data_IF_869675926719
#
_entry.id   IF_869675926719
#
_cell.length_a   1.000
_cell.length_b   1.000
_cell.length_c   1.000
_cell.angle_alpha   90.00
_cell.angle_beta   90.00
_cell.angle_gamma   90.00
#
_symmetry.space_group_name_H-M   'P 1'
#
loop_
_entity.id
_entity.type
_entity.pdbx_description
1 polymer ?
#
# COMPACT_ATOMS: atom_id res chain seq x y z
N UNK A 1 -7.66 -22.51 6.71
CA UNK A 1 -8.35 -21.54 5.50
C UNK A 1 -7.69 -22.48 4.39
N UNK A 2 -7.93 -22.99 2.96
CA UNK A 2 -7.43 -23.68 2.12
C UNK A 2 -6.55 -22.49 1.19
N UNK A 3 -5.59 -22.46 1.46
CA UNK A 3 -4.58 -21.91 0.79
C UNK A 3 -4.88 -21.98 -1.18
N UNK A 4 -5.36 -20.96 -1.04
CA UNK A 4 -5.63 -20.38 -2.44
C UNK A 4 -4.70 -20.13 -3.00
N UNK A 5 -4.36 -21.03 -3.87
CA UNK A 5 -3.03 -21.02 -4.84
C UNK A 5 -3.13 -20.98 -6.18
N UNK A 6 -2.98 -19.95 -7.21
CA UNK A 6 -2.94 -19.84 -8.43
C UNK A 6 -2.29 -21.18 -8.92
N UNK A 7 -2.80 -22.09 -9.58
CA UNK A 7 -2.33 -23.45 -10.07
C UNK A 7 -2.84 -23.97 -11.78
N UNK A 8 -1.96 -24.53 -11.88
CA UNK A 8 -2.25 -25.49 -13.02
C UNK A 8 -1.54 -27.30 -12.66
N UNK A 9 -2.90 -27.71 -13.48
CA UNK A 9 -2.85 -29.07 -13.23
C UNK A 9 -3.20 -29.73 -14.71
N UNK A 10 -2.28 -30.22 -15.07
CA UNK A 10 -2.14 -31.21 -16.72
C UNK A 10 -2.52 -32.28 -16.47
N UNK A 11 -4.03 -33.31 -16.69
CA UNK A 11 -4.41 -34.49 -16.45
C UNK A 11 -4.56 -35.14 -17.97
N UNK A 12 -4.76 -36.13 -18.01
CA UNK A 12 -4.61 -36.99 -19.42
C UNK A 12 -5.14 -36.60 -20.39
N UNK A 13 -6.45 -35.89 -20.34
CA UNK A 13 -7.51 -35.16 -20.85
C UNK A 13 -8.01 -34.21 -20.75
N UNK A 14 -7.44 -33.98 -19.81
CA UNK A 14 -7.76 -32.10 -19.45
C UNK A 14 -6.99 -31.72 -18.89
N UNK A 15 -7.05 -30.25 -18.50
CA UNK A 15 -6.21 -29.19 -17.66
C UNK A 15 -7.02 -28.30 -16.86
N UNK A 16 -6.73 -28.59 -15.50
CA UNK A 16 -7.46 -27.80 -14.35
C UNK A 16 -6.92 -27.21 -13.76
N UNK A 17 -7.23 -25.11 -13.80
CA UNK A 17 -6.78 -24.07 -13.85
C UNK A 17 -7.56 -23.70 -12.58
N UNK A 18 -6.18 -22.86 -11.87
CA UNK A 18 -6.80 -22.14 -11.21
C UNK A 18 -6.65 -20.34 -11.56
N UNK A 19 -7.31 -19.41 -11.02
CA UNK A 19 -6.64 -18.07 -11.33
C UNK A 19 -7.28 -17.23 -10.26
N UNK A 20 -6.81 -16.13 -10.11
CA UNK A 20 -7.28 -14.86 -8.66
C UNK A 20 -6.74 -13.55 -9.44
N UNK A 21 -8.18 -13.48 -9.36
CA UNK A 21 -8.38 -11.63 -10.28
C UNK A 21 -8.21 -10.92 -9.11
N UNK A 22 -8.47 -9.69 -9.16
CA UNK A 22 -8.22 -8.47 -7.77
C UNK A 22 -9.51 -8.17 -8.70
N UNK A 23 -10.10 -7.74 -7.60
CA UNK A 23 -11.48 -7.06 -7.31
C UNK A 23 -11.39 -5.94 -6.61
N UNK A 24 -12.21 -4.96 -6.38
CA UNK A 24 -11.69 -4.02 -5.84
C UNK A 24 -13.10 -3.78 -4.81
N UNK A 25 -13.14 -3.76 -3.68
CA UNK A 25 -14.36 -3.37 -3.10
C UNK A 25 -14.47 -2.41 -2.69
N UNK A 26 -15.67 -1.56 -3.39
CA UNK A 26 -16.21 0.00 -2.77
C UNK A 26 -15.57 0.69 -1.72
N UNK A 27 -16.57 -0.21 -0.67
CA UNK A 27 -16.91 -0.29 0.75
C UNK A 27 -15.62 0.38 1.16
N UNK A 28 -14.84 -0.88 1.28
CA UNK A 28 -13.62 -0.85 2.19
C UNK A 28 -12.35 0.15 1.44
N UNK A 29 -12.45 -0.25 0.34
CA UNK A 29 -11.56 0.31 -0.89
C UNK A 29 -10.24 -0.78 -0.64
N UNK A 30 -10.79 -1.93 -0.65
CA UNK A 30 -9.53 -2.99 -0.38
C UNK A 30 -9.51 -3.86 -2.17
N UNK A 31 -8.22 -4.02 -2.09
CA UNK A 31 -8.57 -5.29 -3.52
C UNK A 31 -8.68 -7.05 -2.62
N UNK A 32 -9.24 -7.52 -2.99
CA UNK A 32 -9.85 -8.73 -3.09
C UNK A 32 -9.25 -9.62 -3.56
N UNK A 33 -9.07 -10.72 -3.51
CA UNK A 33 -8.13 -11.78 -4.40
C UNK A 33 -9.81 -12.57 -4.48
N UNK A 34 -10.16 -12.92 -5.94
CA UNK A 34 -12.06 -13.60 -6.38
C UNK A 34 -10.68 -14.80 -6.90
N UNK A 35 -11.35 -16.02 -6.99
CA UNK A 35 -11.12 -17.65 -7.45
C UNK A 35 -12.01 -17.31 -8.83
N UNK A 36 -11.38 -17.71 -9.83
CA UNK A 36 -12.41 -18.32 -10.97
C UNK A 36 -11.33 -20.05 -11.51
N UNK A 37 -12.07 -20.82 -11.94
CA UNK A 37 -11.47 -22.20 -12.05
C UNK A 37 -11.93 -22.59 -13.47
N UNK A 38 -10.97 -23.36 -13.95
CA UNK A 38 -11.19 -23.83 -15.35
C UNK A 38 -11.05 -25.12 -15.73
N UNK A 39 -11.93 -25.78 -16.00
CA UNK A 39 -11.63 -27.07 -16.82
C UNK A 39 -12.00 -27.13 -18.32
N UNK A 40 -10.57 -27.60 -19.09
CA UNK A 40 -10.29 -27.15 -20.12
C UNK A 40 -10.16 -28.74 -20.77
N UNK A 41 -11.26 -29.24 -22.05
CA UNK A 41 -10.95 -30.46 -22.35
C UNK A 41 -10.97 -30.49 -23.65
N UNK A 42 -10.77 -31.70 -24.31
CA UNK A 42 -11.03 -31.67 -25.88
C UNK A 42 -11.48 -30.48 -26.78
N UNK A 43 -13.42 -30.96 -25.68
CA UNK A 43 -14.29 -30.16 -26.72
C UNK A 43 -15.27 -29.51 -25.49
N UNK A 44 -14.38 -29.10 -24.77
CA UNK A 44 -15.90 -28.10 -23.68
C UNK A 44 -14.46 -27.74 -22.94
N UNK A 45 -14.61 -26.24 -22.07
CA UNK A 45 -14.56 -25.72 -21.20
C UNK A 45 -15.60 -25.23 -20.24
N UNK A 46 -15.07 -25.80 -18.90
CA UNK A 46 -15.94 -24.97 -17.77
C UNK A 46 -15.33 -24.02 -16.94
N UNK A 47 -16.00 -23.24 -16.49
CA UNK A 47 -15.80 -22.34 -15.73
C UNK A 47 -17.08 -22.18 -14.57
N UNK A 48 -15.78 -22.44 -12.94
CA UNK A 48 -16.37 -22.18 -12.12
C UNK A 48 -16.03 -20.98 -10.97
N UNK A 49 -16.73 -19.97 -10.41
CA UNK A 49 -16.69 -18.74 -9.69
C UNK A 49 -18.18 -18.40 -9.19
N UNK A 50 -17.69 -17.71 -7.94
CA UNK A 50 -18.63 -17.28 -7.18
C UNK A 50 -19.82 -16.79 -7.24
N UNK A 51 -19.49 -16.06 -8.56
CA UNK A 51 -20.53 -15.04 -8.88
C UNK A 51 -20.32 -13.67 -8.88
N UNK A 52 -19.60 -13.39 -7.81
CA UNK A 52 -18.40 -12.10 -7.66
C UNK A 52 -17.77 -11.53 -9.24
N UNK A 53 -17.62 -12.46 -9.91
CA UNK A 53 -16.86 -12.14 -11.17
C UNK A 53 -18.02 -12.04 -12.33
N UNK A 54 -18.66 -10.46 -12.46
CA UNK A 54 -19.76 -10.37 -13.08
C UNK A 54 -19.50 -10.78 -14.35
N UNK A 55 -18.35 -10.19 -15.15
CA UNK A 55 -17.84 -10.57 -16.30
C UNK A 55 -18.30 -11.64 -16.97
N UNK A 56 -17.88 -12.59 -16.48
CA UNK A 56 -18.43 -13.82 -16.56
C UNK A 56 -19.61 -14.32 -16.85
N UNK A 57 -20.96 -14.11 -16.06
CA UNK A 57 -21.68 -13.95 -15.53
C UNK A 57 -22.54 -13.46 -16.98
N UNK A 58 -22.46 -11.84 -17.29
CA UNK A 58 -22.28 -11.01 -18.29
C UNK A 58 -22.18 -11.49 -19.69
N UNK A 59 -21.08 -12.49 -19.81
CA UNK A 59 -20.37 -13.00 -21.28
C UNK A 59 -21.10 -13.81 -21.47
N UNK A 60 -21.56 -14.80 -20.64
CA UNK A 60 -22.31 -16.23 -20.63
C UNK A 60 -23.75 -15.82 -20.42
N UNK A 61 -24.10 -14.51 -20.22
CA UNK A 61 -25.96 -13.94 -20.99
C UNK A 61 -25.50 -13.86 -22.08
N UNK A 62 -24.83 -12.76 -22.39
CA UNK A 62 -24.87 -12.51 -24.21
C UNK A 62 -24.03 -13.44 -24.88
N UNK A 63 -23.66 -14.40 -24.83
CA UNK A 63 -23.55 -15.51 -25.38
C UNK A 63 -24.70 -16.46 -25.59
N UNK A 64 -25.72 -16.68 -24.60
CA UNK A 64 -27.41 -16.78 -25.11
C UNK A 64 -27.85 -15.99 -25.59
N UNK A 65 -27.62 -15.01 -25.36
CA UNK A 65 -28.53 -13.85 -26.09
C UNK A 65 -27.92 -13.58 -27.41
N UNK A 66 -26.86 -13.65 -28.06
CA UNK A 66 -26.84 -12.99 -29.37
C UNK A 66 -26.19 -14.09 -30.25
N UNK A 67 -26.68 -14.30 -31.18
CA UNK A 67 -25.86 -15.09 -32.48
C UNK A 67 -24.53 -14.61 -32.31
N UNK A 68 -24.42 -13.78 -33.21
CA UNK A 68 -23.27 -13.03 -33.35
C UNK A 68 -21.62 -13.65 -32.32
N UNK A 69 -22.34 -13.08 -31.05
CA UNK A 69 -21.11 -13.03 -29.50
C UNK A 69 -21.25 -14.50 -29.75
N UNK A 70 -21.80 -15.50 -29.60
CA UNK A 70 -21.89 -17.21 -29.84
C UNK A 70 -20.76 -17.42 -31.09
N UNK A 71 -21.02 -16.94 -31.96
CA UNK A 71 -20.22 -17.49 -33.09
C UNK A 71 -18.66 -16.71 -32.76
N UNK A 72 -18.70 -15.96 -32.30
CA UNK A 72 -17.26 -15.36 -31.94
C UNK A 72 -16.07 -16.12 -31.10
N UNK A 73 -17.06 -16.76 -30.06
CA UNK A 73 -16.69 -17.28 -28.45
C UNK A 73 -16.82 -18.94 -28.61
N UNK A 74 -18.10 -19.07 -29.63
CA UNK A 74 -17.42 -20.78 -29.19
C UNK A 74 -17.42 -21.46 -30.46
N UNK A 75 -17.50 -20.86 -31.39
CA UNK A 75 -16.81 -21.81 -32.98
C UNK A 75 -15.18 -21.93 -33.53
N UNK A 76 -14.09 -21.74 -32.32
CA UNK A 76 -13.22 -22.21 -32.05
C UNK A 76 -12.62 -23.05 -31.32
N UNK A 77 -13.38 -23.49 -30.67
CA UNK A 77 -12.55 -24.40 -29.43
C UNK A 77 -12.41 -24.25 -28.45
N UNK A 78 -12.14 -25.10 -27.52
CA UNK A 78 -11.88 -24.73 -26.32
C UNK A 78 -10.60 -23.84 -25.62
N UNK A 79 -9.39 -23.93 -26.06
CA UNK A 79 -8.27 -23.29 -26.09
C UNK A 79 -8.41 -22.06 -26.10
N UNK A 80 -9.08 -21.62 -27.99
CA UNK A 80 -9.40 -20.16 -28.22
C UNK A 80 -10.04 -19.30 -27.31
N UNK A 81 -11.64 -19.87 -26.66
CA UNK A 81 -12.06 -19.67 -25.97
C UNK A 81 -11.90 -19.13 -24.46
N UNK A 82 -10.56 -19.96 -24.08
CA UNK A 82 -10.32 -20.07 -22.64
C UNK A 82 -8.91 -18.72 -22.72
N UNK A 83 -8.30 -18.26 -24.29
CA UNK A 83 -7.74 -17.53 -24.25
C UNK A 83 -8.20 -16.29 -24.50
N UNK A 84 -9.08 -16.35 -25.00
CA UNK A 84 -10.35 -14.77 -25.02
C UNK A 84 -11.02 -14.51 -23.59
N UNK A 85 -11.33 -15.73 -22.73
CA UNK A 85 -11.38 -15.48 -21.45
C UNK A 85 -10.38 -14.94 -20.47
N UNK A 86 -10.07 -15.16 -20.36
CA UNK A 86 -8.08 -14.80 -19.79
C UNK A 86 -8.36 -13.23 -20.26
N UNK A 87 -8.20 -13.00 -21.81
CA UNK A 87 -7.81 -11.59 -21.75
C UNK A 87 -8.45 -10.47 -21.59
N UNK A 88 -10.33 -11.13 -21.43
CA UNK A 88 -11.51 -10.36 -20.93
C UNK A 88 -11.23 -9.90 -19.19
N UNK A 89 -10.73 -11.21 -18.91
CA UNK A 89 -10.26 -11.33 -17.63
C UNK A 89 -9.48 -9.77 -17.14
N UNK A 90 -8.11 -10.28 -17.39
CA UNK A 90 -7.21 -8.84 -17.42
C UNK A 90 -7.33 -7.44 -18.03
N UNK A 91 -8.35 -7.18 -19.37
CA UNK A 91 -8.42 -6.36 -19.53
C UNK A 91 -9.33 -5.79 -18.53
N UNK A 92 -10.66 -6.54 -17.70
CA UNK A 92 -11.51 -6.27 -16.65
C UNK A 92 -10.60 -5.69 -15.08
N UNK A 93 -9.80 -6.44 -15.35
CA UNK A 93 -8.42 -6.20 -13.96
C UNK A 93 -7.47 -4.27 -14.34
N UNK A 94 -7.98 -3.86 -15.17
CA UNK A 94 -6.98 -2.89 -15.61
C UNK A 94 -7.00 -1.83 -14.93
N UNK A 95 -8.57 -1.17 -15.34
CA UNK A 95 -8.81 -0.26 -14.02
C UNK A 95 -8.25 -0.02 -12.76
N UNK A 96 -8.78 -0.82 -11.88
CA UNK A 96 -8.29 -1.24 -11.52
C UNK A 96 -6.84 -1.24 -10.84
N UNK A 97 -6.22 -1.80 -11.36
CA UNK A 97 -4.54 -1.80 -11.50
C UNK A 97 -3.95 -0.34 -12.06
N UNK A 98 -4.56 0.66 -13.05
CA UNK A 98 -4.27 1.77 -13.14
C UNK A 98 -4.45 2.34 -11.99
N UNK A 99 -5.85 2.18 -11.49
CA UNK A 99 -5.94 3.35 -10.12
C UNK A 99 -4.96 2.95 -8.76
N UNK A 100 -4.00 2.18 -8.80
CA UNK A 100 -3.28 1.49 -7.54
C UNK A 100 -2.09 2.66 -8.36
N UNK A 101 -1.46 2.51 -9.67
CA UNK A 101 -0.46 3.47 -9.98
C UNK A 101 -0.37 5.25 -9.52
N UNK A 102 -1.98 5.11 -10.21
CA UNK A 102 -2.22 6.57 -9.55
C UNK A 102 -2.40 6.86 -8.58
N UNK A 103 -3.05 5.73 -7.28
CA UNK A 103 -2.82 6.58 -6.41
C UNK A 103 -1.47 6.54 -5.37
N UNK A 104 -0.78 5.51 -6.07
CA UNK A 104 0.76 5.24 -5.36
C UNK A 104 1.41 7.05 -5.86
N UNK A 105 1.22 7.36 -7.04
CA UNK A 105 2.02 8.79 -7.91
C UNK A 105 1.38 9.90 -6.69
N UNK A 106 -0.17 9.83 -6.65
CA UNK A 106 -0.99 10.68 -5.56
C UNK A 106 -0.27 10.70 -4.38
N UNK A 107 -0.02 9.61 -3.60
CA UNK A 107 0.53 9.98 -2.12
C UNK A 107 2.04 10.26 -2.14
N UNK A 108 2.97 10.90 -3.03
CA UNK A 108 3.88 11.04 -2.96
C UNK A 108 3.73 12.73 -2.40
N UNK A 109 2.52 13.35 -2.87
CA UNK A 109 2.07 14.68 -2.75
C UNK A 109 1.74 14.90 -1.64
N UNK A 110 1.16 14.20 -0.87
CA UNK A 110 0.50 14.34 0.83
C UNK A 110 1.74 13.99 1.72
N UNK A 111 2.70 13.22 1.35
CA UNK A 111 3.53 13.26 2.61
C UNK A 111 3.26 14.19 3.77
N UNK A 112 3.98 15.18 3.25
CA UNK A 112 4.20 16.50 4.39
C UNK A 112 3.07 16.45 5.26
N UNK A 113 1.80 16.06 5.07
CA UNK A 113 0.26 16.35 5.78
C UNK A 113 1.03 15.36 6.62
N UNK A 114 0.72 15.70 8.28
CA UNK A 114 0.90 14.97 9.20
C UNK A 114 -0.62 14.47 10.05
N UNK A 115 -1.44 13.91 8.80
CA UNK A 115 -2.87 13.39 8.88
C UNK A 115 -2.56 11.84 9.42
N UNK A 116 -3.64 11.96 10.72
CA UNK A 116 -3.51 10.16 10.73
C UNK A 116 -3.83 9.34 9.26
N UNK A 117 -5.23 10.41 8.86
CA UNK A 117 -6.21 9.44 7.71
C UNK A 117 -4.69 9.21 6.68
N UNK A 118 -3.97 10.34 6.33
CA UNK A 118 -2.88 9.80 5.35
C UNK A 118 -1.98 8.94 5.52
N UNK A 119 -1.81 8.16 7.08
CA UNK A 119 -0.84 6.94 7.75
C UNK A 119 -1.74 6.17 6.71
N UNK A 120 -3.37 5.79 7.48
CA UNK A 120 -4.11 4.58 6.83
C UNK A 120 -3.68 4.47 5.51
N UNK A 121 -4.42 5.26 4.67
CA UNK A 121 -4.80 5.77 3.52
C UNK A 121 -3.36 5.28 2.72
N UNK A 122 -2.12 5.17 3.41
CA UNK A 122 -0.41 5.11 2.78
C UNK A 122 -1.04 2.91 3.06
N UNK A 123 -1.19 2.80 4.12
CA UNK A 123 -0.81 1.67 5.03
C UNK A 123 -1.80 0.56 3.88
N UNK A 124 -3.03 1.15 3.60
CA UNK A 124 -4.15 0.87 2.56
C UNK A 124 -3.72 0.20 1.16
N UNK A 125 -3.16 1.44 0.51
CA UNK A 125 -2.34 1.14 -1.04
C UNK A 125 -1.88 0.19 -0.49
N UNK A 126 -0.44 0.32 -0.02
CA UNK A 126 0.54 -0.53 0.00
C UNK A 126 -0.07 -2.27 0.16
N UNK A 127 -0.87 -2.67 0.82
CA UNK A 127 -1.76 -3.79 1.09
C UNK A 127 -2.28 -4.01 -0.41
N UNK A 128 -2.84 -2.81 -0.73
CA UNK A 128 -3.62 -3.42 -2.05
C UNK A 128 -2.49 -3.63 -3.15
N UNK A 129 -1.35 -2.90 -3.23
CA UNK A 129 -0.31 -3.02 -4.34
C UNK A 129 0.32 -4.47 -3.95
N UNK A 130 0.84 -5.01 -2.83
CA UNK A 130 1.37 -6.38 -2.38
C UNK A 130 0.04 -7.21 -2.78
N UNK A 131 -0.94 -7.36 -2.38
CA UNK A 131 -2.10 -8.42 -2.73
C UNK A 131 -2.40 -8.32 -4.84
N UNK A 132 -2.45 -7.21 -5.09
CA UNK A 132 -2.41 -7.01 -7.04
C UNK A 132 -0.83 -7.81 -7.64
N UNK A 133 0.40 -7.37 -6.36
CA UNK A 133 1.45 -8.08 -7.54
C UNK A 133 1.82 -9.40 -7.17
N UNK A 134 0.91 -9.74 -6.25
CA UNK A 134 1.17 -11.48 -5.74
C UNK A 134 0.41 -12.09 -7.10
N UNK A 135 -1.02 -11.64 -7.11
CA UNK A 135 -1.34 -12.15 -8.18
C UNK A 135 -1.06 -12.01 -9.68
N UNK A 136 -0.37 -10.95 -9.82
CA UNK A 136 -0.01 -11.00 -11.53
C UNK A 136 1.06 -12.06 -11.58
N UNK A 137 2.25 -11.90 -10.34
CA UNK A 137 3.35 -12.77 -10.56
C UNK A 137 2.98 -14.26 -10.70
N UNK A 138 1.70 -14.85 -9.90
CA UNK A 138 1.17 -15.86 -10.02
C UNK A 138 0.38 -16.49 -11.24
N UNK A 139 0.01 -15.13 -12.36
CA UNK A 139 -0.54 -15.38 -13.44
C UNK A 139 0.51 -15.91 -14.82
N UNK A 140 1.80 -14.81 -14.54
CA UNK A 140 2.81 -15.55 -15.14
C UNK A 140 3.23 -16.96 -15.44
N UNK A 141 2.99 -17.47 -14.04
CA UNK A 141 3.53 -18.83 -13.71
C UNK A 141 2.61 -20.24 -14.59
N UNK A 142 1.16 -20.04 -14.85
CA UNK A 142 -0.05 -20.56 -15.55
C UNK A 142 0.37 -20.25 -16.86
N UNK A 143 0.31 -18.83 -17.13
CA UNK A 143 0.06 -18.59 -18.85
C UNK A 143 1.29 -19.58 -19.15
N UNK A 144 2.78 -18.96 -18.48
CA UNK A 144 3.85 -20.23 -19.25
C UNK A 144 4.01 -21.10 -18.96
N UNK A 145 2.65 -21.86 -18.21
CA UNK A 145 2.56 -23.19 -18.71
C UNK A 145 1.81 -24.06 -19.90
N UNK A 146 0.65 -22.66 -19.83
CA UNK A 146 -0.38 -22.80 -20.74
C UNK A 146 0.54 -22.48 -22.53
N UNK A 147 1.25 -21.73 -22.69
CA UNK A 147 1.70 -21.13 -23.69
C UNK A 147 2.60 -22.55 -23.94
N UNK A 148 3.91 -23.15 -23.13
CA UNK A 148 3.86 -24.55 -23.59
C UNK A 148 3.27 -25.76 -23.57
N UNK A 149 2.51 -26.17 -23.61
CA UNK A 149 1.35 -27.21 -23.52
C UNK A 149 0.88 -27.55 -24.53
N UNK A 150 1.42 -28.96 -24.93
CA UNK A 150 1.24 -29.42 -26.74
C UNK A 150 -0.47 -30.56 -26.62
N UNK A 151 -1.05 -30.06 -25.52
CA UNK A 151 -2.29 -30.48 -26.09
C UNK A 151 -3.23 -29.82 -26.99
N UNK A 152 -3.56 -30.65 -28.13
CA UNK A 152 -4.24 -30.44 -29.03
C UNK A 152 -5.16 -29.35 -28.97
N UNK A 153 -6.12 -29.36 -27.54
CA UNK A 153 -7.41 -29.18 -27.55
C UNK A 153 -7.00 -27.48 -27.10
N UNK A 154 -5.58 -26.92 -26.43
CA UNK A 154 -5.46 -25.85 -26.43
C UNK A 154 -4.20 -24.95 -27.59
N UNK A 155 -3.79 -25.75 -28.82
CA UNK A 155 -3.60 -25.62 -30.01
C UNK A 155 -4.23 -24.48 -30.73
N UNK A 156 -3.92 -23.61 -31.23
CA UNK A 156 -4.92 -22.72 -31.88
C UNK A 156 -4.12 -22.07 -32.86
N UNK A 157 -4.20 -21.50 -34.05
CA UNK A 157 -3.84 -20.51 -34.53
C UNK A 157 -3.35 -19.56 -34.02
N UNK A 158 -1.77 -19.29 -33.97
CA UNK A 158 -0.96 -18.22 -32.87
C UNK A 158 -1.50 -18.26 -31.64
N UNK A 159 -1.65 -19.27 -30.83
CA UNK A 159 -1.71 -19.91 -29.65
C UNK A 159 -0.82 -19.13 -28.99
N UNK A 160 0.62 -19.80 -29.16
CA UNK A 160 1.62 -19.33 -28.82
C UNK A 160 1.80 -17.82 -28.50
N UNK A 161 1.63 -16.94 -29.61
CA UNK A 161 1.41 -15.58 -29.97
C UNK A 161 -0.08 -14.99 -28.63
N UNK A 162 -0.78 -15.59 -28.48
CA UNK A 162 -1.80 -14.67 -27.43
C UNK A 162 -1.80 -15.26 -26.63
N UNK A 163 -1.15 -16.53 -25.87
CA UNK A 163 -0.66 -16.33 -24.39
C UNK A 163 0.73 -15.63 -24.11
N UNK A 164 1.73 -15.95 -25.13
CA UNK A 164 2.91 -14.63 -24.56
C UNK A 164 2.33 -13.38 -24.68
N UNK A 165 1.40 -12.58 -25.43
CA UNK A 165 1.13 -11.24 -25.18
C UNK A 165 0.45 -11.27 -23.76
N UNK A 166 -0.20 -12.03 -22.91
CA UNK A 166 -0.91 -12.00 -22.00
C UNK A 166 0.30 -11.99 -20.77
N UNK A 167 1.11 -12.84 -20.96
CA UNK A 167 2.48 -13.15 -20.10
C UNK A 167 3.08 -11.88 -19.94
N UNK A 168 3.70 -10.98 -21.03
CA UNK A 168 3.66 -9.33 -21.27
C UNK A 168 3.12 -8.66 -20.26
N UNK A 169 1.63 -8.43 -20.87
CA UNK A 169 1.07 -8.27 -19.61
C UNK A 169 0.64 -7.82 -18.44
N UNK A 170 1.09 -9.68 -17.41
CA UNK A 170 1.31 -9.55 -16.69
C UNK A 170 2.55 -8.96 -15.89
N UNK A 171 3.38 -9.59 -16.87
CA UNK A 171 4.87 -8.50 -16.52
C UNK A 171 5.04 -7.22 -16.26
N UNK A 172 4.44 -6.50 -17.35
CA UNK A 172 4.12 -5.32 -17.27
C UNK A 172 3.57 -4.65 -15.91
N UNK A 173 2.79 -4.84 -15.58
CA UNK A 173 1.62 -4.50 -14.65
C UNK A 173 2.39 -5.28 -13.23
N UNK A 174 3.18 -6.16 -13.06
CA UNK A 174 4.01 -6.54 -12.05
C UNK A 174 5.36 -5.49 -11.69
N UNK A 175 6.13 -5.27 -12.81
CA UNK A 175 6.91 -4.42 -12.98
C UNK A 175 6.36 -3.16 -12.25
N UNK A 176 5.54 -2.83 -12.83
CA UNK A 176 4.74 -1.42 -12.36
C UNK A 176 4.13 -1.13 -11.21
N UNK A 177 3.38 -2.37 -10.84
CA UNK A 177 3.61 -2.39 -9.12
C UNK A 177 4.51 -2.23 -8.50
N UNK A 178 6.02 -3.45 -8.79
CA UNK A 178 6.81 -3.30 -7.97
C UNK A 178 7.72 -1.72 -7.40
N UNK A 179 7.52 -1.30 -8.56
CA UNK A 179 8.02 0.43 -8.19
C UNK A 179 6.90 1.10 -7.43
N UNK A 180 5.89 0.82 -7.47
CA UNK A 180 4.69 1.76 -6.41
C UNK A 180 4.68 1.04 -5.22
N UNK A 181 5.47 -0.10 -4.62
CA UNK A 181 5.38 -0.48 -3.83
C UNK A 181 7.12 0.12 -3.16
N UNK A 182 7.83 0.17 -3.84
CA UNK A 182 8.77 0.89 -3.92
C UNK A 182 8.74 2.28 -2.99
N UNK A 183 7.96 3.20 -4.12
CA UNK A 183 7.42 4.26 -3.72
C UNK A 183 6.75 4.70 -2.81
N UNK A 184 6.25 3.81 -2.40
CA UNK A 184 4.85 3.91 -0.86
C UNK A 184 5.67 3.51 -0.16
N UNK A 185 6.30 2.41 -0.06
CA UNK A 185 7.71 2.31 1.06
C UNK A 185 8.85 2.99 1.57
N UNK A 186 9.24 3.80 0.54
CA UNK A 186 10.21 5.48 0.94
C UNK A 186 9.21 6.65 1.27
N UNK A 187 7.90 6.67 1.14
CA UNK A 187 6.50 7.63 1.74
C UNK A 187 6.64 7.34 3.18
N UNK A 188 6.39 6.13 3.64
CA UNK A 188 6.26 5.39 4.48
C UNK A 188 7.87 5.80 5.34
N UNK A 189 9.04 5.65 5.09
CA UNK A 189 9.95 5.85 5.31
C UNK A 189 10.41 7.53 6.05
N UNK A 190 9.93 8.15 4.67
CA UNK A 190 9.57 9.48 4.92
C UNK A 190 8.91 10.26 5.86
N UNK A 191 7.63 9.73 6.27
CA UNK A 191 6.53 10.18 6.79
C UNK A 191 7.22 9.86 8.38
N UNK A 192 7.69 9.00 8.67
CA UNK A 192 8.30 8.12 9.94
C UNK A 192 9.39 9.54 10.13
N UNK A 193 10.28 9.44 9.43
CA UNK A 193 11.58 10.77 9.64
C UNK A 193 10.78 11.54 10.31
N UNK A 194 9.58 12.39 8.85
CA UNK A 194 9.41 13.79 9.53
C UNK A 194 8.61 13.65 11.08
N UNK A 195 8.29 12.75 11.07
CA UNK A 195 7.52 12.50 12.72
C UNK A 195 8.22 12.38 13.54
N UNK A 196 9.36 11.74 13.45
CA UNK A 196 10.82 11.76 14.60
C UNK A 196 11.39 12.95 14.45
N UNK A 197 11.63 13.92 13.35
CA UNK A 197 11.92 15.19 13.78
C UNK A 197 10.97 15.67 14.44
N UNK A 198 9.42 16.01 14.05
CA UNK A 198 8.73 16.99 15.06
C UNK A 198 8.86 16.54 16.17
N UNK A 199 8.57 15.39 16.81
CA UNK A 199 8.82 14.75 18.11
C UNK A 199 10.38 15.55 18.56
N UNK A 200 11.14 15.22 18.26
CA UNK A 200 12.44 15.80 18.72
C UNK A 200 12.60 17.12 18.99
N UNK A 201 11.98 18.25 18.07
CA UNK A 201 11.61 19.46 18.11
C UNK A 201 10.70 20.05 19.00
N UNK A 202 9.56 18.86 19.23
CA UNK A 202 8.63 18.96 20.34
C UNK A 202 9.16 19.12 21.91
N UNK A 203 10.10 17.93 21.95
CA UNK A 203 10.90 17.48 23.21
C UNK A 203 11.67 18.84 23.65
N UNK A 204 12.67 19.25 22.53
CA UNK A 204 13.92 20.16 22.96
C UNK A 204 12.89 21.07 23.30
N UNK A 205 11.65 22.07 22.41
CA UNK A 205 11.03 23.04 23.40
C UNK A 205 10.56 22.62 24.71
N UNK A 206 9.68 21.28 25.15
CA UNK A 206 9.47 21.19 26.12
C UNK A 206 10.93 21.27 27.03
N UNK A 207 11.78 20.71 26.57
CA UNK A 207 13.04 20.73 27.42
C UNK A 207 13.68 21.93 27.69
N UNK A 208 13.53 22.88 26.95
CA UNK A 208 13.76 24.61 27.23
C UNK A 208 12.77 24.74 28.27
N UNK A 209 11.47 24.89 28.05
CA UNK A 209 10.88 25.19 28.90
C UNK A 209 10.39 24.77 30.51
N UNK A 210 11.34 23.13 30.90
CA UNK A 210 11.25 22.70 31.69
C UNK A 210 12.65 23.13 32.54
N UNK A 211 13.74 23.24 31.85
CA UNK A 211 15.06 23.58 32.26
C UNK A 211 14.86 25.48 33.06
N UNK A 212 13.78 26.33 32.04
CA UNK A 212 13.61 27.36 32.91
C UNK A 212 13.12 27.17 34.01
N UNK A 213 12.08 26.69 33.79
CA UNK A 213 11.02 26.58 35.41
C UNK A 213 12.11 25.74 36.54
N UNK A 214 12.71 24.89 36.24
CA UNK A 214 13.39 24.38 37.31
C UNK A 214 14.12 25.43 38.08
N UNK A 215 15.30 26.19 36.91
CA UNK A 215 15.71 27.36 37.46
C UNK A 215 15.00 28.08 38.44
N UNK A 216 13.97 28.66 37.82
CA UNK A 216 12.89 29.60 38.92
C UNK A 216 12.76 29.08 39.94
N UNK A 217 12.23 27.73 40.27
CA UNK A 217 11.51 27.05 41.20
C UNK A 217 13.21 26.83 42.61
N UNK A 218 14.00 26.49 41.67
CA UNK A 218 15.39 26.32 42.39
C UNK A 218 15.63 28.01 43.34
N UNK A 219 15.29 28.58 42.65
CA UNK A 219 15.41 30.13 43.27
C UNK A 219 14.64 30.72 43.91
N UNK A 220 13.51 30.13 43.85
CA UNK A 220 12.41 30.94 44.53
C UNK A 220 12.77 30.09 45.98
N UNK A 221 12.90 28.80 46.15
CA UNK A 221 13.39 28.20 47.21
C UNK A 221 14.62 28.38 47.77
N UNK A 222 15.89 28.67 47.30
CA UNK A 222 16.96 29.16 47.98
C UNK A 222 16.32 30.84 48.56
N UNK A 223 15.54 31.95 47.99
CA UNK A 223 15.39 33.03 48.46
C UNK A 223 13.82 32.80 49.61
N UNK A 224 13.32 31.75 49.67
CA UNK A 224 12.75 31.39 50.71
C UNK A 224 13.74 30.75 51.87
N UNK A 225 14.48 29.96 51.69
CA UNK A 225 15.56 29.34 52.51
C UNK A 225 16.51 30.71 53.37
N UNK A 226 16.54 31.20 52.65
CA UNK A 226 17.54 32.64 53.18
C UNK A 226 16.68 33.99 54.19
N UNK A 227 15.67 33.64 53.62
CA UNK A 227 14.52 34.70 54.62
C UNK A 227 13.93 33.74 55.58
N UNK A 228 14.10 32.48 56.02
CA UNK A 228 13.84 31.64 57.08
C UNK A 228 15.16 31.66 57.61
N UNK A 229 16.33 32.33 56.92
CA UNK A 229 17.70 32.08 58.10
C UNK A 229 17.82 33.56 58.66
N UNK A 230 17.05 34.92 57.35
CA UNK A 230 17.25 36.40 57.75
C UNK A 230 17.14 36.66 59.03
N UNK A 231 16.43 36.60 60.15
CA UNK A 231 16.14 37.19 61.21
C UNK A 231 17.33 37.78 61.51
N UNK A 232 18.17 37.41 60.88
CA UNK A 232 20.11 38.40 61.54
C UNK A 232 20.83 39.36 60.13
N UNK A 233 20.18 39.45 58.74
CA UNK A 233 20.41 40.55 58.03
C UNK A 233 20.22 41.65 57.22
N UNK A 234 20.61 42.48 56.93
CA UNK A 234 19.97 43.71 56.23
C UNK A 234 19.23 43.22 54.75
N UNK A 235 17.82 42.98 54.77
CA UNK A 235 17.21 42.68 53.63
C UNK A 235 16.54 43.24 52.56
N UNK A 236 17.22 44.88 52.87
CA UNK A 236 16.62 45.77 51.92
C UNK A 236 17.87 45.91 51.11
N UNK A 237 18.94 44.92 50.65
CA UNK A 237 20.33 44.74 49.99
C UNK A 237 20.14 43.46 49.42
N UNK A 238 19.41 42.77 49.59
CA UNK A 238 19.62 41.25 49.66
C UNK A 238 18.61 40.77 48.42
N UNK A 239 17.10 41.32 48.74
CA UNK A 239 15.94 41.19 47.64
C UNK A 239 16.61 41.48 45.99
N UNK A 240 16.65 42.76 46.15
CA UNK A 240 17.36 43.29 44.78
C UNK A 240 18.45 42.76 44.18
N UNK A 241 19.48 42.48 45.16
CA UNK A 241 20.71 41.14 44.58
C UNK A 241 20.17 39.80 43.81
N UNK A 242 19.69 39.37 44.63
CA UNK A 242 18.50 38.16 44.31
C UNK A 242 18.12 37.91 42.70
N UNK A 243 17.51 38.98 42.88
CA UNK A 243 15.90 39.43 41.31
C UNK A 243 17.55 39.60 40.42
N UNK A 244 18.05 40.18 40.31
CA UNK A 244 19.19 40.86 39.24
C UNK A 244 20.08 39.33 39.23
N UNK A 245 20.60 38.64 40.10
CA UNK A 245 21.18 37.09 39.85
C UNK A 245 20.17 36.39 38.99
N UNK A 246 18.50 36.32 39.42
CA UNK A 246 18.06 35.50 38.52
C UNK A 246 17.90 36.01 37.30
N UNK A 247 17.18 37.54 37.10
CA UNK A 247 17.40 37.51 35.83
C UNK A 247 18.87 37.41 34.84
N UNK A 248 19.83 37.71 35.59
CA UNK A 248 21.33 37.72 34.58
C UNK A 248 21.76 35.96 34.07
N UNK A 249 21.08 35.60 35.00
CA UNK A 249 20.98 33.66 34.66
C UNK A 249 19.90 33.12 33.90
N UNK A 250 18.99 33.74 33.83
CA UNK A 250 17.72 33.53 32.68
C UNK A 250 18.36 33.74 31.38
N UNK A 251 18.82 35.12 31.36
CA UNK A 251 19.40 36.07 30.06
C UNK A 251 20.36 34.82 29.78
N UNK A 252 21.69 34.66 30.73
CA UNK A 252 22.30 33.26 29.94
C UNK A 252 22.05 32.57 29.52
N UNK A 253 21.17 31.71 30.22
CA UNK A 253 20.03 30.66 29.66
C UNK A 253 19.55 30.74 28.42
N UNK A 254 18.46 32.16 27.70
CA UNK A 254 17.88 32.26 26.88
C UNK A 254 19.11 32.22 26.13
N UNK A 255 19.92 33.11 25.77
CA UNK A 255 21.74 33.44 24.88
C UNK A 255 22.06 31.91 24.64
N UNK A 256 22.48 31.05 25.35
CA UNK A 256 22.83 29.39 25.01
C UNK A 256 21.81 28.80 24.55
N UNK A 257 20.80 28.79 24.96
CA UNK A 257 19.24 28.01 24.17
C UNK A 257 19.51 28.40 22.43
N UNK A 258 19.19 30.35 22.29
CA UNK A 258 19.09 30.60 21.02
C UNK A 258 20.62 30.24 20.49
N UNK A 259 21.86 30.34 21.04
CA UNK A 259 22.89 29.86 20.41
C UNK A 259 23.49 28.80 19.49
N UNK A 260 22.82 27.73 20.57
CA UNK A 260 22.81 26.32 20.38
C UNK A 260 20.97 26.27 18.93
N UNK A 261 20.51 26.73 18.83
CA UNK A 261 19.24 26.74 17.57
C UNK A 261 18.45 25.89 18.59
N UNK A 262 17.94 25.90 19.65
CA UNK A 262 16.73 25.47 20.13
C UNK A 262 16.11 26.05 20.32
N UNK A 263 16.14 27.70 20.09
CA UNK A 263 14.82 28.62 20.19
C UNK A 263 15.23 29.12 19.04
#
# INVERSE_FOLDING_TARGET
MPSIRVRIDEYSEYHFIVMLLPILNRESEEIKPVEVDFFVGKDYLITIHDGSMRTLTNLAHSVQQYDNVRAQYMQQGPGLLLSSLLELLFKRSSPILDKLNQDAAGAGRNIFSSDINTLEQLSRLKKNIIIARRIMKMHRYVLGKLARSKKDYLQFKDSSTYFQDLIEYAENIWEVLSADKESVESFEETNQSLAAHRMNDTLRTLTVFSVIIFILTLFINVLLFIESISKIANWEYLLPATLFSLAFITLVMLIYFKTRKWL
#
